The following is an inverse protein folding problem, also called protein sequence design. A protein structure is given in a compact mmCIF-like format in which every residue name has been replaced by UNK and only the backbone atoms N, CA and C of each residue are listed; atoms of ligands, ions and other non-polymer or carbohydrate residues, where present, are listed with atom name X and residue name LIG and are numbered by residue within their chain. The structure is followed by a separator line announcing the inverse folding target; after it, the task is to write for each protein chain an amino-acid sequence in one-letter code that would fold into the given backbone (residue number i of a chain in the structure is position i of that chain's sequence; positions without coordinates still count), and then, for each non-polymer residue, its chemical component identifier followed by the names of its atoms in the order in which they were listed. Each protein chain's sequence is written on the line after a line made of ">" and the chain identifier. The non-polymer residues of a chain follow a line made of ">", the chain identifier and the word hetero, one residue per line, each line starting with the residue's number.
data_IF_928974472621
#
_entry.id   IF_928974472621
#
_cell.length_a   1.000
_cell.length_b   1.000
_cell.length_c   1.000
_cell.angle_alpha   90.00
_cell.angle_beta   90.00
_cell.angle_gamma   90.00
#
_symmetry.space_group_name_H-M   'P 1'
#
loop_
_entity.id
_entity.type
_entity.pdbx_description
1 polymer ?
#
# COMPACT_ATOMS: atom_id res chain seq x y z
N UNK A 1 -32.06 -14.69 28.67
CA UNK A 1 -32.60 -13.27 27.96
C UNK A 1 -31.61 -12.09 27.67
N UNK A 2 -31.63 -12.17 29.28
CA UNK A 2 -30.27 -10.81 29.46
C UNK A 2 -28.65 -11.08 28.69
N UNK A 3 -28.35 -12.41 28.74
CA UNK A 3 -27.05 -12.80 28.53
C UNK A 3 -26.76 -12.86 27.36
N UNK A 4 -28.09 -13.43 26.68
CA UNK A 4 -27.81 -13.43 25.15
C UNK A 4 -27.62 -12.28 24.50
N UNK A 5 -28.74 -11.06 25.09
CA UNK A 5 -28.54 -9.81 24.41
C UNK A 5 -27.00 -9.44 24.56
N UNK A 6 -26.37 -9.42 25.86
CA UNK A 6 -25.38 -8.47 26.30
C UNK A 6 -24.46 -9.58 25.46
N UNK A 7 -24.15 -10.56 24.94
CA UNK A 7 -23.49 -11.60 23.84
C UNK A 7 -23.63 -10.67 22.68
N UNK A 8 -24.83 -10.55 22.14
CA UNK A 8 -25.17 -10.35 20.82
C UNK A 8 -24.98 -8.68 20.74
N UNK A 9 -24.55 -7.76 21.72
CA UNK A 9 -24.35 -6.17 21.83
C UNK A 9 -22.50 -6.47 21.33
N UNK A 10 -21.67 -7.70 21.89
CA UNK A 10 -20.31 -7.72 22.19
C UNK A 10 -20.38 -7.93 20.78
N UNK A 11 -20.95 -9.39 20.03
CA UNK A 11 -20.39 -9.71 18.72
C UNK A 11 -20.87 -8.43 17.78
N UNK A 12 -21.79 -7.37 17.64
CA UNK A 12 -21.76 -6.54 16.85
C UNK A 12 -20.95 -5.43 17.28
N UNK A 13 -20.70 -5.41 18.25
CA UNK A 13 -19.55 -3.97 18.41
C UNK A 13 -17.73 -5.04 17.40
N UNK A 14 -17.61 -5.90 17.92
CA UNK A 14 -16.04 -6.61 17.40
C UNK A 14 -16.35 -6.32 15.94
N UNK A 15 -17.62 -6.28 15.27
CA UNK A 15 -17.67 -6.58 13.95
C UNK A 15 -17.45 -5.08 13.04
N UNK A 16 -17.03 -4.26 13.32
CA UNK A 16 -17.28 -2.69 13.09
C UNK A 16 -16.10 -2.29 11.86
N UNK A 17 -15.08 -3.06 11.93
CA UNK A 17 -13.58 -2.78 11.24
C UNK A 17 -13.33 -3.07 9.91
N UNK A 18 -14.70 -3.44 8.85
CA UNK A 18 -14.12 -3.31 7.69
C UNK A 18 -14.64 -2.62 6.99
N UNK A 19 -14.11 -1.45 7.34
CA UNK A 19 -14.20 -0.06 5.76
C UNK A 19 -13.72 -0.47 4.78
N UNK A 20 -13.79 -0.47 3.63
CA UNK A 20 -13.35 -0.90 2.44
C UNK A 20 -12.33 0.36 2.20
N UNK A 21 -10.82 0.04 2.15
CA UNK A 21 -9.99 0.75 2.35
C UNK A 21 -9.98 1.82 0.89
N UNK A 22 -10.17 3.05 0.54
CA UNK A 22 -9.97 3.69 0.06
C UNK A 22 -9.38 3.08 -1.27
N UNK A 23 -9.95 3.11 -2.54
CA UNK A 23 -9.47 2.34 -3.97
C UNK A 23 -8.04 3.60 -3.63
N UNK A 24 -7.15 2.88 -4.35
CA UNK A 24 -5.85 3.79 -4.38
C UNK A 24 -5.84 4.00 -6.03
N UNK A 25 -5.14 5.15 -6.48
CA UNK A 25 -5.20 5.78 -7.60
C UNK A 25 -3.41 5.12 -7.96
N UNK A 26 -3.82 4.38 -9.60
CA UNK A 26 -2.63 3.58 -10.17
C UNK A 26 -2.30 4.96 -11.36
N UNK A 27 -0.74 4.83 -10.75
CA UNK A 27 -0.02 5.61 -11.91
C UNK A 27 0.88 4.64 -12.04
N UNK A 28 0.77 4.42 -13.79
CA UNK A 28 1.93 3.27 -14.83
C UNK A 28 2.85 4.68 -15.51
N UNK A 29 4.01 4.35 -15.27
CA UNK A 29 5.32 5.06 -15.86
C UNK A 29 5.91 3.83 -16.62
N UNK A 30 6.08 3.89 -17.67
CA UNK A 30 6.85 2.91 -18.53
C UNK A 30 8.20 3.95 -19.46
N UNK A 31 9.43 3.09 -19.00
CA UNK A 31 10.59 4.05 -20.02
C UNK A 31 10.98 2.58 -20.85
N UNK A 32 11.29 2.81 -21.92
CA UNK A 32 11.79 2.33 -23.09
C UNK A 32 13.10 2.09 -22.89
N UNK A 33 13.87 0.67 -23.09
CA UNK A 33 15.32 0.48 -22.69
C UNK A 33 15.67 1.20 -21.75
N UNK A 34 15.27 1.12 -20.73
CA UNK A 34 16.15 1.40 -19.12
C UNK A 34 16.97 0.19 -18.52
N UNK A 35 17.79 0.21 -19.16
CA UNK A 35 19.10 -0.79 -17.70
C UNK A 35 19.20 -0.44 -16.47
N UNK A 36 20.39 -0.81 -15.91
CA UNK A 36 20.31 -0.63 -14.21
C UNK A 36 21.14 0.91 -14.34
N UNK A 37 21.03 1.72 -14.94
CA UNK A 37 21.20 3.19 -15.00
C UNK A 37 20.41 4.16 -14.39
N UNK A 38 19.90 3.73 -12.69
CA UNK A 38 19.48 4.64 -11.81
C UNK A 38 19.93 3.48 -10.33
N UNK A 39 19.62 4.85 -9.60
CA UNK A 39 20.85 5.06 -8.49
C UNK A 39 20.66 3.97 -7.62
N UNK A 40 19.14 3.81 -7.15
CA UNK A 40 19.00 2.52 -6.56
C UNK A 40 19.35 0.77 -6.63
N UNK A 41 19.82 0.85 -8.41
CA UNK A 41 20.26 -0.72 -8.69
C UNK A 41 21.95 -0.63 -9.22
N UNK A 42 22.27 0.38 -8.70
CA UNK A 42 24.00 0.43 -8.10
C UNK A 42 24.83 0.31 -9.36
N UNK A 43 24.65 -0.30 -10.57
CA UNK A 43 25.15 -0.76 -11.40
C UNK A 43 26.22 1.00 -11.92
N UNK A 44 25.66 1.99 -11.80
CA UNK A 44 26.61 2.83 -12.37
C UNK A 44 26.32 3.84 -11.35
N UNK A 45 27.35 4.53 -10.97
CA UNK A 45 27.80 5.47 -9.64
C UNK A 45 27.54 6.97 -10.21
N UNK A 46 27.78 7.32 -11.65
CA UNK A 46 27.25 8.28 -11.84
C UNK A 46 26.18 8.65 -12.65
N UNK A 47 24.88 7.74 -12.48
CA UNK A 47 23.72 7.43 -13.03
C UNK A 47 22.85 8.50 -11.28
N UNK A 48 22.44 9.65 -11.96
CA UNK A 48 21.64 10.73 -10.97
C UNK A 48 20.41 10.88 -10.89
N UNK A 49 19.67 9.89 -10.70
CA UNK A 49 18.01 9.80 -10.26
C UNK A 49 17.51 10.17 -9.11
N UNK A 50 17.78 11.04 -8.95
CA UNK A 50 17.12 11.29 -7.08
C UNK A 50 15.57 11.13 -7.33
N UNK A 51 14.23 11.45 -8.09
CA UNK A 51 13.11 11.19 -7.86
C UNK A 51 12.94 9.68 -7.99
N UNK A 52 13.57 8.87 -8.81
CA UNK A 52 13.60 7.29 -8.90
C UNK A 52 14.09 6.48 -7.60
N UNK A 53 15.26 7.03 -6.58
CA UNK A 53 16.02 6.98 -5.98
C UNK A 53 14.69 6.86 -4.63
N UNK A 54 13.97 7.96 -4.54
CA UNK A 54 13.62 8.34 -3.42
C UNK A 54 12.07 7.21 -2.85
#
# INVERSE_FOLDING_TARGET
>A
VKTILTFFCFLLLACSGFAKDKQPNVLFIAVDDLNDWVGCLGGHPQAKTPNIDR
#
